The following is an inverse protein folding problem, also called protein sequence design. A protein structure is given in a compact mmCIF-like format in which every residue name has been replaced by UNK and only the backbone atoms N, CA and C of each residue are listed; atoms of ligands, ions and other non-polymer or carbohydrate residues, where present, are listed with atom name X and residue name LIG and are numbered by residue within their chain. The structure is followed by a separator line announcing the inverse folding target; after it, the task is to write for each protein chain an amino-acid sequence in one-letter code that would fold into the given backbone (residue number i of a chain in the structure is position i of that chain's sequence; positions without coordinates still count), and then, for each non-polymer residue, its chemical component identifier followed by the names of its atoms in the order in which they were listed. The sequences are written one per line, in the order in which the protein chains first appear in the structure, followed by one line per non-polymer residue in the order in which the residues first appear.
data_IF_444815764481
#
_entry.id   IF_444815764481
#
_cell.length_a   1.000
_cell.length_b   1.000
_cell.length_c   1.000
_cell.angle_alpha   90.00
_cell.angle_beta   90.00
_cell.angle_gamma   90.00
#
_symmetry.space_group_name_H-M   'P 1'
#
loop_
_entity.id
_entity.type
_entity.pdbx_description
1 polymer ?
#
# COMPACT_ATOMS: atom_id res chain seq x y z
N UNK A 1 -18.32 0.64 10.51
CA UNK A 1 -20.06 -0.16 10.99
C UNK A 1 -19.76 -1.55 10.71
N UNK A 2 -20.18 -1.71 11.97
CA UNK A 2 -20.50 -3.61 12.01
C UNK A 2 -21.32 -4.35 10.36
N UNK A 3 -21.14 -5.39 10.13
CA UNK A 3 -21.92 -5.88 8.66
C UNK A 3 -22.08 -7.51 9.28
N UNK A 4 -23.06 -8.24 9.49
CA UNK A 4 -22.87 -9.51 9.82
C UNK A 4 -24.17 -10.33 8.96
N UNK A 5 -23.80 -11.19 8.40
CA UNK A 5 -23.96 -12.21 7.15
C UNK A 5 -24.07 -13.38 8.20
N UNK A 6 -25.01 -14.84 7.82
CA UNK A 6 -25.19 -15.88 8.24
C UNK A 6 -23.98 -17.13 7.45
N UNK A 7 -23.78 -16.29 6.39
CA UNK A 7 -22.83 -17.00 5.39
C UNK A 7 -21.83 -15.87 4.58
N UNK A 8 -20.57 -16.18 4.22
CA UNK A 8 -20.09 -15.28 3.98
C UNK A 8 -20.00 -15.02 1.75
N UNK A 9 -20.94 -15.97 1.63
CA UNK A 9 -21.68 -15.99 0.20
C UNK A 9 -23.09 -14.86 -0.47
N UNK A 10 -23.22 -14.72 1.07
CA UNK A 10 -24.79 -13.59 1.05
C UNK A 10 -23.75 -12.04 0.61
N UNK A 11 -22.88 -11.89 1.14
CA UNK A 11 -22.22 -10.61 0.63
C UNK A 11 -22.26 -10.61 -1.05
N UNK A 12 -22.48 -9.03 -1.35
CA UNK A 12 -22.51 -8.59 -2.45
C UNK A 12 -21.36 -8.44 -3.15
N UNK A 13 -20.76 -8.92 -4.11
CA UNK A 13 -19.52 -8.71 -4.54
C UNK A 13 -18.95 -7.43 -4.83
N UNK A 14 -19.70 -6.79 -5.72
CA UNK A 14 -20.10 -5.40 -5.82
C UNK A 14 -19.66 -4.57 -5.16
N UNK A 15 -20.13 -5.01 -3.54
CA UNK A 15 -19.84 -4.42 -2.16
C UNK A 15 -18.93 -4.53 -1.42
N UNK A 16 -17.84 -5.33 -2.13
CA UNK A 16 -16.25 -5.53 -1.38
C UNK A 16 -15.24 -4.67 -1.88
N UNK A 17 -14.58 -3.84 -0.50
CA UNK A 17 -13.97 -2.26 -0.86
C UNK A 17 -12.26 -2.97 -0.64
N UNK A 18 -12.44 -4.22 -0.28
CA UNK A 18 -11.04 -4.40 0.45
C UNK A 18 -10.17 -5.39 -0.78
N UNK A 19 -9.94 -4.15 -1.69
CA UNK A 19 -9.03 -5.08 -2.77
C UNK A 19 -8.15 -6.79 -2.53
N UNK A 20 -7.69 -6.68 -1.33
CA UNK A 20 -6.43 -7.25 -0.64
C UNK A 20 -6.91 -8.66 -0.37
N UNK A 21 -8.35 -9.12 0.55
CA UNK A 21 -9.03 -9.80 1.24
C UNK A 21 -10.12 -10.50 0.20
N UNK A 22 -11.00 -11.27 0.85
CA UNK A 22 -11.81 -12.40 0.56
C UNK A 22 -12.95 -11.84 1.40
N UNK A 23 -14.48 -12.06 1.26
CA UNK A 23 -15.09 -12.52 2.16
C UNK A 23 -14.29 -14.13 3.02
N UNK A 24 -14.48 -14.50 2.56
CA UNK A 24 -14.19 -16.01 2.61
C UNK A 24 -13.00 -16.38 3.78
N UNK A 25 -12.13 -15.66 3.47
CA UNK A 25 -10.57 -15.57 4.44
C UNK A 25 -11.15 -14.74 5.44
N UNK A 26 -11.79 -14.15 5.69
CA UNK A 26 -12.91 -13.09 6.75
C UNK A 26 -13.63 -13.84 7.68
N UNK A 27 -14.05 -14.48 6.97
CA UNK A 27 -15.70 -15.48 7.77
C UNK A 27 -14.79 -16.70 8.67
N UNK A 28 -15.87 -17.19 9.56
CA UNK A 28 -15.44 -18.48 10.65
C UNK A 28 -15.10 -19.16 9.83
N UNK A 29 -14.10 -19.94 9.62
CA UNK A 29 -13.55 -21.24 9.19
C UNK A 29 -14.46 -22.47 9.68
N UNK A 30 -15.35 -22.44 9.81
CA UNK A 30 -15.88 -23.95 10.62
C UNK A 30 -17.42 -23.41 9.85
N UNK A 31 -17.91 -22.89 10.29
CA UNK A 31 -19.07 -22.33 9.80
C UNK A 31 -20.09 -21.72 8.63
N UNK A 32 -18.60 -20.97 8.38
CA UNK A 32 -18.87 -19.75 7.34
C UNK A 32 -19.44 -18.27 7.29
N UNK A 33 -19.94 -18.28 8.62
CA UNK A 33 -20.64 -17.28 9.22
C UNK A 33 -19.71 -15.58 9.41
N UNK A 34 -19.85 -14.87 8.90
CA UNK A 34 -19.31 -13.22 8.54
C UNK A 34 -19.87 -12.51 9.98
N UNK A 35 -18.64 -11.81 10.28
CA UNK A 35 -18.90 -10.75 11.13
C UNK A 35 -17.81 -9.67 11.17
N UNK A 36 -18.47 -8.60 10.34
CA UNK A 36 -16.86 -7.62 10.09
C UNK A 36 -16.95 -5.97 10.35
N UNK A 37 -16.50 -5.68 11.24
CA UNK A 37 -15.97 -4.53 11.81
C UNK A 37 -15.23 -3.55 10.33
N UNK A 38 -15.88 -2.68 9.46
CA UNK A 38 -15.51 -1.98 8.62
C UNK A 38 -14.18 -1.73 8.68
N UNK A 39 -14.07 -0.82 9.51
CA UNK A 39 -12.77 0.06 10.07
C UNK A 39 -11.29 -1.17 10.76
N UNK A 40 -11.89 -1.90 11.04
CA UNK A 40 -10.79 -3.14 11.56
C UNK A 40 -10.21 -3.73 10.13
N UNK A 41 -11.20 -4.00 9.46
CA UNK A 41 -10.47 -4.35 7.55
C UNK A 41 -9.70 -2.98 6.75
N UNK A 42 -10.32 -1.60 7.00
CA UNK A 42 -9.49 -0.51 6.76
C UNK A 42 -8.10 -0.27 6.82
N UNK A 43 -8.14 -0.36 8.25
CA UNK A 43 -6.57 -1.00 8.98
C UNK A 43 -5.69 -2.47 8.21
N UNK A 44 -6.51 -3.36 8.23
CA UNK A 44 -6.01 -4.52 7.75
C UNK A 44 -5.38 -4.21 6.65
N UNK A 45 -6.38 -3.92 5.81
CA UNK A 45 -5.91 -3.37 3.93
C UNK A 45 -5.03 -2.12 3.91
N UNK A 46 -4.95 -1.34 5.17
CA UNK A 46 -3.75 -0.33 5.24
C UNK A 46 -2.42 -1.40 5.53
N UNK A 47 -2.26 -1.77 6.65
CA UNK A 47 -1.25 -2.95 6.95
C UNK A 47 -0.45 -3.27 5.64
N UNK A 48 -1.66 -4.11 4.82
CA UNK A 48 -1.18 -4.86 3.57
C UNK A 48 -0.43 -3.83 2.75
N UNK A 49 -0.88 -2.70 2.21
CA UNK A 49 -0.40 -1.87 1.60
C UNK A 49 0.83 -1.46 2.05
N UNK A 50 0.77 -1.39 3.68
CA UNK A 50 2.61 -0.91 4.13
C UNK A 50 3.34 -1.74 3.72
N UNK A 51 3.33 -3.35 4.36
CA UNK A 51 4.06 -4.21 4.12
C UNK A 51 4.70 -4.41 2.56
N UNK A 52 3.96 -4.24 1.60
CA UNK A 52 3.96 -4.72 0.37
C UNK A 52 3.89 -5.90 -0.52
N UNK A 53 3.45 -6.99 1.03
CA UNK A 53 3.54 -8.04 0.66
C UNK A 53 1.98 -8.98 1.20
N UNK A 54 1.79 -10.11 1.23
CA UNK A 54 0.26 -10.55 1.02
C UNK A 54 0.37 -10.49 2.79
N UNK A 55 -0.72 -10.73 3.66
CA UNK A 55 -1.05 -11.34 4.47
C UNK A 55 -1.61 -12.10 3.78
N UNK A 56 -1.11 -14.08 5.21
CA UNK A 56 -1.61 -15.08 5.13
C UNK A 56 -2.51 -15.09 6.22
N UNK A 57 -4.07 -14.77 5.97
CA UNK A 57 -5.27 -15.08 7.20
C UNK A 57 -5.07 -16.17 7.78
N UNK A 58 -4.96 -16.43 9.24
CA UNK A 58 -4.73 -17.88 9.93
C UNK A 58 -6.63 -17.73 10.08
N UNK A 59 -6.94 -16.68 10.46
CA UNK A 59 -8.29 -16.73 11.24
C UNK A 59 -8.95 -14.92 11.64
N UNK A 60 -9.93 -14.60 11.13
CA UNK A 60 -10.25 -13.64 11.07
C UNK A 60 -11.65 -13.08 12.28
N UNK A 61 -12.55 -13.41 11.63
CA UNK A 61 -14.07 -13.74 12.41
C UNK A 61 -14.14 -15.24 12.94
N UNK A 62 -14.43 -15.50 14.11
CA UNK A 62 -14.63 -16.59 14.52
C UNK A 62 -16.00 -16.59 15.61
N UNK A 63 -17.30 -17.35 15.08
CA UNK A 63 -18.75 -17.93 15.19
C UNK A 63 -18.62 -17.58 16.69
N UNK A 64 -19.34 -17.54 18.20
CA UNK A 64 -19.55 -18.26 18.96
C UNK A 64 -18.89 -19.61 19.22
N UNK A 65 -19.40 -20.66 18.35
CA UNK A 65 -19.31 -21.77 18.58
C UNK A 65 -17.88 -21.77 18.44
N UNK A 66 -17.12 -21.77 16.90
CA UNK A 66 -15.68 -21.81 16.59
C UNK A 66 -14.72 -20.92 17.78
N UNK A 67 -15.54 -20.20 18.27
CA UNK A 67 -14.17 -19.65 19.04
C UNK A 67 -14.31 -20.70 20.18
N UNK A 68 -15.25 -21.33 20.84
CA UNK A 68 -15.56 -22.20 22.07
C UNK A 68 -15.16 -23.66 21.81
N UNK A 69 -14.76 -23.79 20.29
CA UNK A 69 -13.78 -25.21 19.82
C UNK A 69 -12.61 -25.18 20.06
N UNK A 70 -11.90 -23.90 19.85
CA UNK A 70 -10.20 -23.76 19.72
C UNK A 70 -10.33 -23.73 20.94
N UNK A 71 -11.39 -22.76 22.13
CA UNK A 71 -10.66 -22.91 23.60
C UNK A 71 -10.39 -20.80 23.43
N UNK A 72 -11.14 -20.38 22.78
CA UNK A 72 -10.65 -19.09 22.99
C UNK A 72 -11.59 -17.97 23.98
N UNK A 73 -10.88 -16.87 24.07
CA UNK A 73 -11.51 -16.00 25.59
C UNK A 73 -12.73 -15.69 25.10
N UNK A 74 -13.75 -15.80 26.25
CA UNK A 74 -15.28 -15.21 26.10
C UNK A 74 -15.54 -13.69 25.69
N UNK A 75 -14.31 -12.84 25.71
CA UNK A 75 -14.84 -11.84 25.06
C UNK A 75 -13.42 -11.77 23.89
N UNK A 76 -13.33 -12.54 22.63
CA UNK A 76 -12.76 -12.98 21.91
C UNK A 76 -13.04 -11.50 21.05
N UNK A 77 -12.14 -10.74 20.61
CA UNK A 77 -11.75 -9.63 19.53
C UNK A 77 -12.44 -10.46 18.00
N UNK A 78 -11.97 -11.95 17.71
CA UNK A 78 -12.53 -12.19 16.64
C UNK A 78 -13.92 -12.12 16.37
N UNK A 79 -14.65 -12.50 17.52
CA UNK A 79 -15.92 -12.73 17.68
C UNK A 79 -16.83 -10.91 17.63
N UNK A 80 -15.83 -10.40 17.03
CA UNK A 80 -16.71 -8.84 16.59
C UNK A 80 -15.68 -8.50 15.76
N UNK A 81 -15.31 -9.03 15.04
CA UNK A 81 -14.79 -9.13 13.54
C UNK A 81 -13.53 -7.98 13.45
N UNK A 82 -13.18 -8.02 14.88
CA UNK A 82 -11.91 -6.82 15.43
C UNK A 82 -10.26 -6.65 15.07
N UNK A 83 -10.29 -8.56 14.94
CA UNK A 83 -8.94 -9.07 15.32
C UNK A 83 -8.23 -9.84 13.85
N UNK A 84 -7.23 -10.49 14.05
CA UNK A 84 -6.92 -11.74 12.85
C UNK A 84 -5.38 -11.73 13.31
N UNK A 85 -5.39 -13.39 12.68
CA UNK A 85 -4.10 -13.99 13.44
C UNK A 85 -3.96 -14.23 11.64
N UNK A 86 -2.12 -13.43 11.65
CA UNK A 86 -1.82 -13.29 10.28
C UNK A 86 -0.26 -14.14 10.64
N UNK A 87 -0.19 -15.21 9.38
CA UNK A 87 1.57 -15.64 9.84
C UNK A 87 2.48 -14.86 9.41
N UNK A 88 3.59 -15.13 10.15
CA UNK A 88 5.22 -14.92 9.94
C UNK A 88 5.56 -15.27 9.05
N UNK A 89 5.35 -16.09 8.66
CA UNK A 89 6.15 -16.97 7.32
C UNK A 89 6.58 -16.33 6.06
N UNK A 90 6.14 -15.10 6.16
CA UNK A 90 6.40 -14.57 4.60
C UNK A 90 6.64 -12.79 5.17
N UNK A 91 6.80 -12.77 6.28
CA UNK A 91 7.47 -10.99 7.38
C UNK A 91 8.39 -11.81 8.10
N UNK A 92 9.07 -10.65 8.15
CA UNK A 92 9.62 -10.32 9.25
C UNK A 92 8.90 -10.12 10.77
N UNK A 93 8.87 -10.21 11.83
CA UNK A 93 8.05 -10.54 12.78
C UNK A 93 7.92 -8.77 13.65
N UNK A 94 8.85 -8.18 13.52
CA UNK A 94 9.52 -7.04 14.20
C UNK A 94 8.57 -5.86 13.48
N UNK A 95 9.07 -5.68 12.29
CA UNK A 95 8.61 -5.50 11.25
C UNK A 95 6.96 -4.93 11.29
N UNK A 96 6.63 -6.52 11.00
CA UNK A 96 5.47 -6.63 10.67
C UNK A 96 4.44 -6.08 11.89
N UNK A 97 5.16 -6.17 13.41
CA UNK A 97 4.11 -5.47 14.59
C UNK A 97 4.99 -3.87 14.87
N UNK A 98 5.56 -3.23 14.09
CA UNK A 98 5.98 -1.81 13.80
C UNK A 98 4.90 -1.16 12.84
N UNK A 99 4.69 -1.90 12.01
CA UNK A 99 3.70 -1.89 10.56
C UNK A 99 2.29 -1.75 11.10
N UNK A 100 2.08 -2.85 12.27
CA UNK A 100 0.61 -3.24 12.52
C UNK A 100 0.12 -1.98 13.82
N UNK A 101 1.06 -1.69 14.20
CA UNK A 101 0.92 -0.69 15.59
C UNK A 101 0.70 0.95 14.45
N UNK A 102 1.46 0.95 13.50
CA UNK A 102 1.59 2.30 12.82
C UNK A 102 0.34 2.07 12.19
N UNK A 103 -0.50 1.56 11.54
CA UNK A 103 -2.01 1.31 11.35
C UNK A 103 -3.07 1.40 12.22
N UNK A 104 -2.81 1.36 13.71
CA UNK A 104 -3.18 1.77 15.03
C UNK A 104 -4.22 0.20 15.45
N UNK A 105 -3.47 -1.00 15.52
CA UNK A 105 -3.75 -2.31 16.09
C UNK A 105 -3.01 -1.77 17.46
N UNK A 106 -3.50 -2.47 18.47
CA UNK A 106 -3.33 -2.24 20.32
C UNK A 106 -3.63 -3.29 20.51
N UNK A 107 -3.97 -4.66 20.15
CA UNK A 107 -4.08 -5.72 20.72
C UNK A 107 -2.34 -6.16 20.44
N UNK A 108 -2.12 -7.22 20.96
CA UNK A 108 -1.15 -8.46 20.37
C UNK A 108 -1.18 -9.44 20.85
N UNK A 109 -1.13 -10.42 20.51
CA UNK A 109 -0.28 -12.22 20.59
C UNK A 109 0.45 -12.63 19.89
N UNK A 110 1.29 -12.97 20.62
CA UNK A 110 2.84 -13.55 20.01
C UNK A 110 2.68 -15.07 19.87
N UNK A 111 3.16 -15.55 18.64
CA UNK A 111 2.91 -17.63 18.75
C UNK A 111 3.79 -17.87 18.08
N UNK A 112 5.15 -17.47 17.94
CA UNK A 112 6.23 -18.20 17.46
C UNK A 112 5.98 -19.63 17.36
N UNK A 113 5.72 -20.61 18.55
CA UNK A 113 5.57 -22.11 17.83
C UNK A 113 4.76 -22.08 17.10
N UNK A 114 3.51 -21.20 16.77
CA UNK A 114 2.32 -21.79 15.93
C UNK A 114 2.62 -20.95 14.53
N UNK A 115 3.34 -20.25 14.61
CA UNK A 115 3.63 -19.28 13.54
C UNK A 115 3.11 -18.26 13.40
N UNK A 116 2.20 -17.23 13.91
CA UNK A 116 1.27 -16.43 13.78
C UNK A 116 1.36 -15.40 14.93
N UNK A 117 1.42 -13.85 14.37
CA UNK A 117 1.02 -13.44 15.36
C UNK A 117 -0.75 -12.72 15.32
N UNK A 118 -1.10 -12.30 16.39
CA UNK A 118 -2.50 -11.84 16.43
C UNK A 118 -2.51 -10.81 16.63
N UNK A 119 -3.61 -9.69 16.18
CA UNK A 119 -3.40 -8.30 16.15
C UNK A 119 -4.68 -8.06 16.32
N UNK A 120 -5.46 -6.89 17.23
CA UNK A 120 -6.94 -6.34 17.30
C UNK A 120 -6.95 -5.10 17.90
N UNK A 121 -8.16 -4.55 17.62
CA UNK A 121 -8.68 -3.31 17.99
C UNK A 121 -8.89 -2.66 19.26
N UNK A 122 -8.98 -3.81 19.86
CA UNK A 122 -9.14 -4.02 21.80
C UNK A 122 -8.04 -2.58 22.39
N UNK A 123 -8.49 -2.81 23.91
CA UNK A 123 -7.31 -2.01 24.47
C UNK A 123 -5.82 -2.07 24.44
N UNK A 124 -4.80 -1.66 24.27
CA UNK A 124 -3.15 -1.83 24.51
C UNK A 124 -3.34 -2.77 25.31
N UNK A 125 -2.82 -4.27 25.03
CA UNK A 125 -1.95 -5.00 25.15
C UNK A 125 -1.18 -6.22 24.70
N UNK A 126 -0.51 -6.87 25.53
CA UNK A 126 0.06 -7.71 25.06
C UNK A 126 0.34 -9.20 25.80
N UNK A 127 0.22 -10.32 24.85
CA UNK A 127 0.42 -11.44 25.54
C UNK A 127 1.37 -12.41 24.71
N UNK A 128 1.49 -13.76 25.25
CA UNK A 128 2.76 -14.92 24.39
C UNK A 128 3.87 -14.40 24.59
N UNK A 129 4.69 -15.44 23.75
CA UNK A 129 6.09 -15.22 23.49
C UNK A 129 6.98 -14.49 22.28
N UNK A 130 7.35 -13.46 22.15
CA UNK A 130 7.61 -12.85 21.46
C UNK A 130 8.61 -13.55 20.45
N UNK A 131 9.07 -13.44 19.05
CA UNK A 131 10.48 -13.44 18.51
C UNK A 131 11.54 -13.29 19.45
N UNK A 132 12.41 -14.59 18.96
CA UNK A 132 14.05 -14.02 19.11
C UNK A 132 14.07 -13.12 18.13
N UNK A 133 14.78 -12.18 18.23
CA UNK A 133 15.23 -10.56 17.46
C UNK A 133 16.38 -11.84 17.12
N UNK A 134 16.88 -12.07 16.12
CA UNK A 134 17.67 -12.63 15.46
C UNK A 134 18.63 -11.54 14.57
N UNK A 135 19.56 -11.46 14.20
CA UNK A 135 20.16 -10.31 13.36
C UNK A 135 19.91 -11.32 12.58
N UNK A 136 18.80 -10.97 11.36
CA UNK A 136 18.30 -11.96 10.56
C UNK A 136 19.32 -11.25 9.07
N UNK A 137 19.92 -12.32 8.86
CA UNK A 137 20.35 -11.64 7.15
C UNK A 137 19.44 -11.68 5.71
N UNK A 138 18.32 -11.47 6.15
CA UNK A 138 17.49 -10.91 5.49
C UNK A 138 17.11 -9.98 4.52
N UNK A 139 17.79 -9.71 2.98
CA UNK A 139 17.61 -8.51 2.37
C UNK A 139 16.64 -7.50 2.90
N UNK A 140 17.65 -6.34 3.50
CA UNK A 140 17.22 -5.22 3.39
C UNK A 140 15.51 -4.89 2.35
N UNK A 141 14.29 -5.04 2.19
CA UNK A 141 13.83 -4.84 1.27
C UNK A 141 13.82 -3.37 1.24
N UNK A 142 13.88 -2.90 1.62
CA UNK A 142 13.97 -1.24 2.00
C UNK A 142 15.18 -0.49 1.13
N UNK A 143 15.55 -1.07 0.15
CA UNK A 143 16.02 -0.31 -1.07
C UNK A 143 16.05 -0.68 -1.93
N UNK A 144 14.91 -0.69 -2.04
CA UNK A 144 14.47 -0.05 -3.72
C UNK A 144 13.84 1.28 -3.70
N UNK A 145 14.89 1.83 -4.19
CA UNK A 145 14.80 3.18 -4.07
C UNK A 145 13.39 3.43 -4.71
N UNK A 146 12.27 3.71 -4.66
CA UNK A 146 11.27 4.25 -5.72
C UNK A 146 11.66 5.22 -6.75
N UNK A 147 11.50 4.72 -7.89
CA UNK A 147 11.24 5.17 -9.17
C UNK A 147 11.40 7.24 -9.02
N UNK A 148 11.78 8.02 -8.78
CA UNK A 148 11.81 9.35 -8.46
C UNK A 148 10.91 9.78 -10.04
N UNK A 149 9.26 9.60 -9.58
CA UNK A 149 8.72 10.73 -10.41
C UNK A 149 8.63 11.92 -9.54
N UNK A 150 9.53 13.06 -10.24
CA UNK A 150 9.75 14.31 -10.40
C UNK A 150 8.41 15.26 -9.82
N UNK A 151 7.94 15.33 -9.20
CA UNK A 151 7.32 16.17 -8.74
C UNK A 151 6.82 17.69 -9.60
N UNK A 152 5.49 17.82 -10.33
CA UNK A 152 5.06 19.04 -10.71
C UNK A 152 6.02 19.82 -10.64
N UNK A 153 5.46 20.89 -11.40
CA UNK A 153 4.84 22.38 -11.19
C UNK A 153 6.06 23.62 -11.58
N UNK A 154 5.62 23.84 -12.49
CA UNK A 154 6.05 25.27 -13.06
C UNK A 154 4.46 26.04 -13.50
N UNK A 155 3.58 26.82 -13.20
CA UNK A 155 2.87 27.97 -13.50
C UNK A 155 3.53 28.87 -14.39
N UNK A 156 3.20 29.02 -16.09
CA UNK A 156 4.14 30.54 -16.28
C UNK A 156 2.94 31.43 -16.36
N UNK A 157 3.16 32.21 -15.53
CA UNK A 157 2.24 33.74 -15.30
C UNK A 157 2.74 34.47 -16.94
N UNK A 158 2.13 35.06 -17.73
CA UNK A 158 1.86 36.00 -18.69
C UNK A 158 2.35 37.41 -18.05
N UNK A 159 3.52 37.27 -19.38
CA UNK A 159 3.99 38.79 -19.11
C UNK A 159 4.42 39.05 -20.35
N UNK A 160 3.58 40.14 -20.71
CA UNK A 160 3.54 40.94 -22.15
C UNK A 160 4.53 42.38 -21.34
N UNK A 161 5.33 41.83 -22.64
CA UNK A 161 6.53 43.11 -22.34
C UNK A 161 6.67 43.13 -23.72
N UNK A 162 6.33 44.34 -24.32
CA UNK A 162 6.97 44.76 -25.49
C UNK A 162 7.75 46.45 -25.61
N UNK A 163 8.74 45.56 -26.69
CA UNK A 163 10.00 46.70 -27.44
C UNK A 163 10.84 46.89 -26.22
N UNK A 164 12.11 47.47 -26.95
CA UNK A 164 12.91 47.78 -28.20
C UNK A 164 14.17 47.45 -28.04
N UNK A 165 15.09 46.87 -28.79
CA UNK A 165 16.54 47.56 -29.39
C UNK A 165 17.57 46.32 -29.16
N UNK A 166 18.31 45.91 -29.70
CA UNK A 166 19.45 45.76 -29.93
C UNK A 166 20.15 44.22 -28.99
N UNK A 167 20.39 43.35 -29.96
CA UNK A 167 20.96 42.03 -30.41
C UNK A 167 22.57 42.10 -29.67
N UNK A 168 22.87 40.45 -29.23
CA UNK A 168 22.21 38.95 -28.94
C UNK A 168 22.86 38.53 -27.47
N UNK A 169 22.01 38.00 -27.24
CA UNK A 169 22.40 37.01 -26.21
C UNK A 169 21.21 35.75 -26.15
N UNK A 170 21.25 34.87 -27.20
CA UNK A 170 20.56 34.11 -27.00
C UNK A 170 21.55 32.41 -26.45
N UNK A 171 22.38 32.74 -25.61
CA UNK A 171 23.20 31.50 -25.50
C UNK A 171 22.79 30.86 -23.99
N UNK A 172 22.13 31.30 -23.22
CA UNK A 172 21.41 30.54 -21.95
C UNK A 172 20.34 29.54 -21.87
N UNK A 173 19.84 28.94 -23.05
CA UNK A 173 18.68 28.64 -23.27
C UNK A 173 18.98 26.84 -23.84
N UNK A 174 19.94 26.08 -23.24
CA UNK A 174 20.15 24.46 -23.21
C UNK A 174 21.48 23.59 -22.99
N UNK A 175 21.25 23.73 -21.50
CA UNK A 175 22.44 23.05 -20.90
C UNK A 175 21.97 21.63 -20.47
N UNK A 176 22.73 20.73 -20.30
CA UNK A 176 22.88 19.21 -20.53
C UNK A 176 22.06 18.07 -21.56
N UNK A 177 22.65 18.21 -22.80
CA UNK A 177 22.28 17.06 -23.75
C UNK A 177 24.05 16.92 -24.31
N UNK A 178 23.78 15.23 -24.51
CA UNK A 178 25.15 14.94 -24.78
C UNK A 178 25.52 15.05 -26.32
N UNK A 179 26.39 15.22 -26.48
CA UNK A 179 26.97 16.22 -27.79
C UNK A 179 26.14 15.31 -29.46
N UNK A 180 25.68 14.12 -29.09
CA UNK A 180 25.29 13.68 -30.23
C UNK A 180 23.97 14.24 -30.52
N UNK A 181 23.07 14.69 -29.45
CA UNK A 181 21.80 15.67 -29.23
C UNK A 181 21.62 16.57 -30.15
N UNK A 182 22.37 17.65 -29.62
CA UNK A 182 23.11 19.08 -30.26
C UNK A 182 22.94 18.89 -31.54
N UNK A 183 23.51 17.44 -32.24
CA UNK A 183 23.56 17.56 -34.03
C UNK A 183 22.14 17.52 -34.60
N UNK A 184 21.34 16.75 -34.05
CA UNK A 184 20.04 16.00 -34.39
C UNK A 184 19.21 17.42 -34.48
N UNK A 185 19.10 18.04 -32.96
CA UNK A 185 17.91 18.98 -32.79
C UNK A 185 18.47 20.18 -33.89
N UNK A 186 19.47 20.64 -34.28
CA UNK A 186 19.71 21.45 -34.85
C UNK A 186 19.19 21.46 -36.94
N UNK A 187 19.49 19.75 -37.09
CA UNK A 187 19.61 19.69 -38.37
C UNK A 187 17.76 19.64 -38.35
N UNK A 188 16.88 18.88 -37.38
CA UNK A 188 15.73 19.25 -37.23
C UNK A 188 14.59 20.40 -37.83
N UNK A 189 15.47 21.70 -36.87
CA UNK A 189 14.87 23.41 -37.12
C UNK A 189 15.58 23.41 -37.93
N UNK A 190 17.04 23.59 -38.73
CA UNK A 190 16.86 23.86 -40.21
C UNK A 190 15.63 23.02 -41.38
N UNK A 191 15.61 22.17 -41.27
CA UNK A 191 14.82 21.13 -42.01
C UNK A 191 13.41 21.75 -42.12
N UNK A 192 12.95 22.30 -40.85
CA UNK A 192 11.47 22.52 -40.11
C UNK A 192 11.09 24.18 -40.85
N UNK A 193 12.50 24.90 -40.94
CA UNK A 193 12.25 26.42 -41.33
C UNK A 193 12.56 26.07 -43.21
N UNK A 194 13.19 25.13 -43.47
CA UNK A 194 13.09 25.05 -44.75
C UNK A 194 11.80 24.58 -45.40
N UNK A 195 11.03 23.16 -44.67
CA UNK A 195 9.88 23.35 -44.95
C UNK A 195 8.50 24.69 -44.84
N UNK A 196 8.67 25.22 -43.82
CA UNK A 196 7.93 26.10 -44.02
C UNK A 196 8.29 27.22 -45.14
N UNK A 197 9.32 27.65 -45.19
CA UNK A 197 9.37 28.24 -46.34
C UNK A 197 9.17 27.99 -47.76
N UNK A 198 9.28 26.71 -48.14
CA UNK A 198 7.91 25.85 -49.11
C UNK A 198 7.13 25.71 -49.20
N UNK A 199 6.58 25.84 -47.83
CA UNK A 199 5.16 25.61 -48.06
C UNK A 199 4.75 27.05 -47.98
N UNK A 200 5.23 28.30 -47.85
CA UNK A 200 4.69 29.32 -47.78
C UNK A 200 4.64 29.98 -49.25
N UNK A 201 5.38 29.03 -50.56
CA UNK A 201 5.59 29.56 -51.87
C UNK A 201 4.72 28.66 -52.97
N UNK A 202 3.37 28.04 -52.13
CA UNK A 202 2.91 27.40 -53.09
C UNK A 202 1.01 27.55 -52.26
#
# INVERSE_FOLDING_TARGET
MLKSYDHFTQWPEDEWPWANFSPREMASKREGELKLNTRAMDMLQQLRNQLGRPLIVVSAYRSPEHNRAVGGAKHSKHMLGEAFDIRMDNHDPIRFEEAARAVGFQGFGFYPASGFMHIDMGPRREWGTRWKQTATNLPNENTRKPPVKAATGAVASAATAVAIENVPAATQLLGDLAPVAQTAAVLAIIAFAAYLLWRGWH
#
